data_IF_186060430276
#
_entry.id   IF_186060430276
#
_cell.length_a   1.000
_cell.length_b   1.000
_cell.length_c   1.000
_cell.angle_alpha   90.00
_cell.angle_beta   90.00
_cell.angle_gamma   90.00
#
_symmetry.space_group_name_H-M   'P 1'
#
loop_
_entity.id
_entity.type
_entity.pdbx_description
1 polymer ?
#
# COMPACT_ATOMS: atom_id res chain seq x y z
N UNK A 1 29.39 32.34 -5.33
CA UNK A 1 29.04 33.50 -5.69
C UNK A 1 28.37 33.40 -7.49
N UNK A 2 27.47 32.40 -7.32
CA UNK A 2 26.50 32.34 -8.47
C UNK A 2 24.93 32.07 -8.18
N UNK A 3 25.11 32.06 -6.99
CA UNK A 3 23.21 31.39 -6.26
C UNK A 3 22.24 32.39 -6.95
N UNK A 4 22.44 33.94 -6.98
CA UNK A 4 21.68 34.75 -7.86
C UNK A 4 21.49 34.77 -8.65
N UNK A 5 22.11 34.69 -9.82
CA UNK A 5 21.27 34.31 -11.19
C UNK A 5 20.40 33.49 -11.03
N UNK A 6 20.51 32.07 -10.59
CA UNK A 6 19.60 30.89 -10.67
C UNK A 6 17.80 31.70 -10.15
N UNK A 7 18.38 31.59 -8.62
CA UNK A 7 16.39 33.04 -8.49
C UNK A 7 16.41 33.75 -9.28
N UNK A 8 16.81 34.06 -10.02
CA UNK A 8 16.14 35.89 -10.77
C UNK A 8 15.45 35.13 -12.06
N UNK A 9 16.16 33.90 -12.58
CA UNK A 9 15.50 32.99 -13.87
C UNK A 9 14.57 31.85 -13.68
N UNK A 10 14.27 31.29 -11.95
CA UNK A 10 13.44 30.47 -11.58
C UNK A 10 12.04 31.11 -11.12
N UNK A 11 11.36 30.92 -12.48
CA UNK A 11 9.83 30.98 -12.20
C UNK A 11 9.40 30.29 -10.75
N UNK A 12 8.50 31.07 -9.62
CA UNK A 12 8.25 30.33 -8.55
C UNK A 12 7.25 28.58 -9.38
N UNK A 13 7.72 27.32 -8.03
CA UNK A 13 7.12 26.14 -8.43
C UNK A 13 5.77 26.33 -8.39
N UNK A 14 5.18 26.09 -9.93
CA UNK A 14 3.80 26.18 -9.89
C UNK A 14 3.18 24.42 -9.00
N UNK A 15 2.06 24.66 -8.75
CA UNK A 15 1.39 23.54 -8.38
C UNK A 15 0.69 23.04 -9.60
N UNK A 16 1.06 21.55 -10.09
CA UNK A 16 0.48 20.90 -11.34
C UNK A 16 -0.97 20.86 -11.43
N UNK A 17 -1.89 20.87 -10.69
CA UNK A 17 -2.81 20.53 -9.96
C UNK A 17 -3.50 21.87 -9.92
N UNK A 18 -4.87 21.68 -9.98
CA UNK A 18 -5.61 22.40 -9.78
C UNK A 18 -6.44 22.85 -8.08
N UNK A 19 -6.90 23.81 -7.74
CA UNK A 19 -7.10 23.91 -6.38
C UNK A 19 -7.64 22.99 -5.61
N UNK A 20 -9.27 22.21 -6.12
CA UNK A 20 -10.19 21.00 -5.95
C UNK A 20 -9.45 19.89 -6.26
N UNK A 21 -8.36 19.90 -6.92
CA UNK A 21 -7.41 18.59 -7.04
C UNK A 21 -6.42 18.40 -5.79
N UNK A 22 -6.08 19.70 -5.55
CA UNK A 22 -5.07 19.66 -4.33
C UNK A 22 -6.01 19.41 -2.79
N UNK A 23 -6.94 20.22 -3.02
CA UNK A 23 -7.85 19.80 -1.50
C UNK A 23 -8.06 18.40 -1.23
N UNK A 24 -8.40 17.86 -2.44
CA UNK A 24 -8.73 16.28 -2.63
C UNK A 24 -7.46 15.58 -2.38
N UNK A 25 -6.46 15.55 -2.74
CA UNK A 25 -5.06 15.37 -2.38
C UNK A 25 -4.67 15.37 -1.08
N UNK A 26 -4.57 16.68 -0.53
CA UNK A 26 -4.79 16.98 0.97
C UNK A 26 -5.30 15.92 1.84
N UNK A 27 -6.83 15.58 1.95
CA UNK A 27 -7.29 15.06 2.37
C UNK A 27 -7.63 13.54 2.37
N UNK A 28 -7.18 13.11 0.68
CA UNK A 28 -6.40 11.37 1.13
C UNK A 28 -5.69 11.70 1.69
N UNK A 29 -4.31 11.63 1.57
CA UNK A 29 -3.27 12.16 2.41
C UNK A 29 -3.20 12.24 3.41
N UNK A 30 -4.19 12.52 4.57
CA UNK A 30 -4.72 12.90 5.45
C UNK A 30 -5.23 11.41 5.90
N UNK A 31 -5.97 10.80 5.10
CA UNK A 31 -6.75 9.75 5.75
C UNK A 31 -5.19 8.59 5.87
N UNK A 32 -4.92 8.48 4.95
CA UNK A 32 -3.64 7.48 4.97
C UNK A 32 -2.56 7.66 5.72
N UNK A 33 -2.26 9.00 5.92
CA UNK A 33 -1.21 9.02 7.71
C UNK A 33 -2.05 8.27 8.45
N UNK A 34 -3.68 8.78 8.82
CA UNK A 34 -4.07 8.08 10.05
C UNK A 34 -3.93 6.87 10.04
N UNK A 35 -4.52 6.20 8.89
CA UNK A 35 -4.14 4.73 8.70
C UNK A 35 -3.22 3.76 8.86
N UNK A 36 -1.71 4.10 8.34
CA UNK A 36 -0.61 3.89 7.85
C UNK A 36 0.24 4.58 8.74
N UNK A 37 0.05 5.30 8.87
CA UNK A 37 1.18 5.95 9.90
C UNK A 37 2.34 7.41 9.15
N UNK A 38 3.05 8.01 8.79
CA UNK A 38 3.57 8.99 8.62
C UNK A 38 5.26 8.30 7.82
N UNK A 39 5.11 8.09 8.33
CA UNK A 39 6.99 6.76 8.39
C UNK A 39 6.78 5.78 7.57
N UNK A 40 5.29 5.06 7.28
CA UNK A 40 5.14 4.15 6.35
C UNK A 40 5.06 4.57 5.17
N UNK A 41 4.11 5.68 4.90
CA UNK A 41 4.30 6.79 3.53
C UNK A 41 5.50 7.04 2.94
N UNK A 42 6.13 7.50 3.96
CA UNK A 42 7.62 8.14 3.59
C UNK A 42 8.68 7.28 3.31
N UNK A 43 8.49 5.57 4.00
CA UNK A 43 9.88 4.78 3.43
C UNK A 43 8.90 3.64 2.58
N UNK A 44 7.77 3.66 2.16
CA UNK A 44 6.98 2.96 1.41
C UNK A 44 7.89 2.97 0.51
N UNK A 45 8.15 1.24 -0.65
CA UNK A 45 8.98 1.27 -1.57
C UNK A 45 7.82 0.79 -2.55
N UNK A 46 7.96 1.37 -3.70
CA UNK A 46 6.97 0.80 -4.77
C UNK A 46 6.91 -0.83 -5.31
N UNK A 47 6.67 -1.67 -4.64
CA UNK A 47 6.23 -3.24 -5.14
C UNK A 47 6.10 -3.44 -6.35
N UNK A 48 6.80 -3.84 -7.08
CA UNK A 48 6.30 -4.54 -8.77
C UNK A 48 6.32 -5.79 -8.90
N UNK A 49 5.53 -6.55 -10.06
CA UNK A 49 5.65 -8.05 -10.34
C UNK A 49 6.85 -8.23 -10.74
N UNK A 50 7.80 -7.96 -9.89
CA UNK A 50 9.18 -8.33 -10.57
C UNK A 50 10.27 -9.41 -10.07
N UNK A 51 11.16 -9.92 -10.49
CA UNK A 51 11.71 -10.76 -9.88
C UNK A 51 12.73 -10.96 -8.20
N UNK A 52 12.49 -9.38 -8.41
CA UNK A 52 13.14 -8.61 -6.92
C UNK A 52 12.53 -8.78 -6.04
N UNK A 53 11.06 -8.65 -6.22
CA UNK A 53 10.38 -8.58 -4.98
C UNK A 53 9.07 -9.99 -5.12
N UNK A 54 9.31 -10.73 -6.11
CA UNK A 54 8.36 -11.95 -6.41
C UNK A 54 9.57 -12.94 -6.89
N UNK A 55 10.65 -13.61 -6.12
CA UNK A 55 11.63 -14.24 -6.50
C UNK A 55 10.94 -15.84 -6.81
N UNK A 56 11.36 -16.12 -8.13
CA UNK A 56 10.82 -17.74 -7.82
C UNK A 56 10.38 -17.98 -9.21
N UNK A 57 10.21 -19.10 -9.61
CA UNK A 57 9.45 -19.43 -10.93
C UNK A 57 8.23 -19.95 -10.08
N UNK A 58 7.09 -19.59 -10.87
CA UNK A 58 5.56 -19.78 -10.18
C UNK A 58 5.05 -20.66 -11.56
N UNK A 59 4.67 -21.58 -10.78
CA UNK A 59 4.03 -22.87 -11.66
C UNK A 59 2.46 -23.33 -11.18
N UNK A 60 2.17 -22.11 -10.53
CA UNK A 60 0.65 -22.07 -10.06
C UNK A 60 0.04 -23.61 -9.62
N UNK A 61 0.67 -23.98 -8.69
CA UNK A 61 0.76 -24.63 -7.22
C UNK A 61 -0.11 -24.12 -6.64
N UNK A 62 -0.85 -24.90 -6.07
CA UNK A 62 -1.28 -24.81 -4.66
C UNK A 62 -0.38 -24.21 -3.20
N UNK A 63 0.45 -24.36 -3.26
CA UNK A 63 2.08 -24.21 -2.69
C UNK A 63 2.25 -23.43 -2.33
N UNK A 64 2.93 -23.07 -3.75
CA UNK A 64 3.27 -22.12 -4.51
C UNK A 64 2.50 -20.70 -4.37
N UNK A 65 0.91 -20.82 -4.86
CA UNK A 65 0.42 -19.54 -4.15
C UNK A 65 -0.03 -19.39 -2.97
N UNK A 66 0.04 -20.18 -1.91
CA UNK A 66 0.20 -20.12 -0.85
C UNK A 66 1.60 -19.27 0.05
N UNK A 67 2.81 -19.65 -0.73
CA UNK A 67 4.07 -18.68 -0.69
C UNK A 67 3.69 -17.43 -1.09
N UNK A 68 3.00 -17.23 -2.28
CA UNK A 68 2.68 -16.30 -2.91
C UNK A 68 2.31 -15.09 -1.79
N UNK A 69 0.73 -15.58 -1.30
CA UNK A 69 0.13 -15.06 -0.13
C UNK A 69 0.90 -14.52 1.04
N UNK A 70 2.04 -15.54 1.46
CA UNK A 70 2.82 -15.20 2.54
C UNK A 70 3.71 -13.68 2.01
N UNK A 71 4.49 -13.65 0.80
CA UNK A 71 5.14 -12.47 -0.13
C UNK A 71 4.41 -11.44 -0.20
N UNK A 72 3.08 -11.52 -0.42
CA UNK A 72 2.56 -10.21 -0.06
C UNK A 72 2.40 -10.06 1.40
N UNK A 73 1.66 -10.31 1.69
CA UNK A 73 1.69 -10.35 3.38
C UNK A 73 2.90 -9.72 3.78
N UNK A 74 4.24 -9.80 3.52
CA UNK A 74 5.53 -9.06 4.04
C UNK A 74 5.70 -7.68 3.34
N UNK A 75 5.04 -7.77 1.93
CA UNK A 75 5.32 -6.79 0.99
C UNK A 75 4.73 -5.91 1.71
N UNK A 76 3.31 -5.59 2.64
CA UNK A 76 2.58 -4.87 2.57
C UNK A 76 2.24 -4.67 4.09
N UNK A 77 3.30 -5.73 4.85
CA UNK A 77 3.42 -5.69 6.71
C UNK A 77 1.94 -5.91 7.09
N UNK A 78 1.16 -6.81 6.53
CA UNK A 78 0.30 -7.13 7.66
C UNK A 78 0.63 -9.41 7.36
N UNK A 79 -0.11 -9.46 9.19
CA UNK A 79 -0.10 -10.88 9.62
C UNK A 79 -0.84 -11.90 8.01
N UNK A 80 -0.08 -12.70 7.64
CA UNK A 80 -0.84 -13.25 6.58
C UNK A 80 -1.55 -14.30 6.98
N UNK A 81 -1.74 -14.59 8.46
CA UNK A 81 -3.25 -15.06 9.09
C UNK A 81 -4.56 -14.21 8.65
N UNK A 82 -4.35 -12.72 8.80
CA UNK A 82 -5.44 -12.26 8.46
C UNK A 82 -6.00 -11.77 6.96
N UNK A 83 -4.91 -12.59 6.17
CA UNK A 83 -5.54 -12.63 4.74
C UNK A 83 -6.03 -13.66 4.29
N UNK A 84 -6.75 -13.77 3.00
CA UNK A 84 -7.98 -14.50 2.57
C UNK A 84 -7.73 -14.96 1.22
N UNK A 85 -7.01 -16.63 1.79
CA UNK A 85 -7.23 -16.41 -0.10
C UNK A 85 -8.20 -17.37 -0.80
N UNK A 86 -8.71 -16.99 -2.08
CA UNK A 86 -9.70 -17.36 -2.55
C UNK A 86 -9.30 -17.40 -4.01
N UNK A 87 -9.52 -18.45 -4.29
CA UNK A 87 -9.44 -19.25 -6.13
C UNK A 87 -11.06 -19.05 -6.83
N UNK A 88 -10.22 -18.11 -7.92
CA UNK A 88 -11.48 -18.07 -9.00
C UNK A 88 -11.41 -19.05 -11.23
N UNK A 89 -12.58 -19.44 -11.25
CA UNK A 89 -12.40 -20.11 -12.24
C UNK A 89 -13.37 -19.38 -13.66
N UNK A 90 -11.62 -19.03 -14.24
CA UNK A 90 -12.22 -18.05 -15.71
C UNK A 90 -13.37 -18.92 -16.28
N UNK A 91 -14.43 -18.29 -17.03
CA UNK A 91 -15.90 -18.68 -17.30
C UNK A 91 -17.32 -19.25 -16.37
N UNK A 92 -16.92 -19.06 -15.00
CA UNK A 92 -18.36 -19.38 -14.48
C UNK A 92 -18.86 -17.61 -13.83
N UNK A 93 -19.69 -17.50 -14.95
CA UNK A 93 -20.26 -16.23 -14.37
C UNK A 93 -21.68 -16.36 -13.47
N UNK A 94 -20.97 -16.92 -12.53
CA UNK A 94 -21.78 -17.18 -11.19
C UNK A 94 -20.80 -18.00 -9.81
N UNK A 95 -20.69 -16.59 -9.22
CA UNK A 95 -19.35 -17.13 -8.29
C UNK A 95 -20.48 -17.60 -6.63
N UNK A 96 -20.15 -18.82 -6.66
CA UNK A 96 -20.88 -19.24 -5.26
C UNK A 96 -19.10 -19.24 -4.39
N UNK A 97 -19.35 -18.10 -3.54
CA UNK A 97 -17.88 -17.51 -2.64
C UNK A 97 -17.68 -18.92 -1.47
N UNK A 98 -16.74 -19.70 -1.57
CA UNK A 98 -16.55 -20.44 -0.29
C UNK A 98 -16.06 -19.99 0.36
N UNK A 99 -16.35 -19.60 2.03
CA UNK A 99 -15.67 -18.82 2.79
C UNK A 99 -15.08 -19.97 3.89
N UNK A 100 -13.74 -20.44 3.76
CA UNK A 100 -13.50 -20.73 4.90
C UNK A 100 -12.52 -19.99 6.05
N UNK A 101 -13.49 -19.41 6.75
CA UNK A 101 -12.46 -18.73 8.67
C UNK A 101 -12.03 -17.48 8.25
N UNK A 102 -12.82 -16.46 8.66
CA UNK A 102 -11.81 -15.15 8.86
C UNK A 102 -11.86 -15.06 10.55
N UNK A 103 -10.44 -14.62 10.94
CA UNK A 103 -9.46 -13.57 12.25
C UNK A 103 -10.30 -12.48 11.99
N UNK A 104 -11.05 -12.02 13.01
CA UNK A 104 -11.14 -10.52 13.36
C UNK A 104 -10.23 -9.68 13.88
N UNK A 105 -9.22 -8.88 12.72
CA UNK A 105 -8.26 -8.19 13.16
C UNK A 105 -8.57 -7.09 14.69
N UNK A 106 -9.02 -7.29 15.50
CA UNK A 106 -8.99 -6.09 16.48
C UNK A 106 -8.33 -5.20 16.52
N UNK A 107 -8.70 -4.35 15.47
CA UNK A 107 -7.76 -2.52 16.01
C UNK A 107 -7.35 -2.28 16.77
N UNK A 108 -6.29 -2.47 17.07
CA UNK A 108 -5.22 -2.09 18.47
C UNK A 108 -5.62 -0.73 18.25
N UNK A 109 -6.31 -0.08 18.55
CA UNK A 109 -6.77 1.34 18.76
C UNK A 109 -5.18 1.42 20.08
N UNK A 110 -3.69 1.74 19.69
CA UNK A 110 -2.96 2.27 20.82
C UNK A 110 -3.08 3.65 20.94
N UNK A 111 -3.83 3.89 22.62
CA UNK A 111 -3.58 5.31 22.86
C UNK A 111 -2.66 5.43 23.68
N UNK A 112 -2.62 7.09 23.43
CA UNK A 112 -1.40 7.65 25.03
C UNK A 112 0.07 7.40 24.46
N UNK A 113 0.88 8.09 24.38
CA UNK A 113 1.25 8.96 25.29
C UNK A 113 1.59 10.57 25.07
N UNK A 114 1.26 11.76 25.53
CA UNK A 114 1.24 12.92 25.48
C UNK A 114 2.99 12.87 25.90
N UNK A 115 3.36 14.34 24.92
CA UNK A 115 4.46 14.61 25.56
C UNK A 115 4.45 16.48 25.33
N UNK A 116 4.94 16.62 26.43
CA UNK A 116 5.00 18.43 26.85
C UNK A 116 6.04 18.88 26.03
#
# INVERSE_FOLDING_TARGET
MLQWIRAFFSSPPVCPVNDDEREWLDDRFAWLIEEFGIERLRRGVTVLPTKQFFPGHYHATEDEIHHLLVIVARQMDVDPDCLWLSYYQDGARSGTFQSTKGCTAKSKRQATTAFN
#
